data_IF_428311301149
#
_entry.id   IF_428311301149
#
_cell.length_a   1.000
_cell.length_b   1.000
_cell.length_c   1.000
_cell.angle_alpha   90.00
_cell.angle_beta   90.00
_cell.angle_gamma   90.00
#
_symmetry.space_group_name_H-M   'P 1'
#
loop_
_entity.id
_entity.type
_entity.pdbx_description
1 polymer ?
#
# COMPACT_ATOMS: atom_id res chain seq x y z
N UNK A 1 -8.55 2.13 -21.29
CA UNK A 1 -8.63 1.46 -19.85
C UNK A 1 -7.60 1.84 -18.84
N UNK A 2 -6.94 2.67 -18.78
CA UNK A 2 -6.35 3.18 -17.95
C UNK A 2 -6.92 4.39 -16.67
N UNK A 3 -7.55 4.92 -17.91
CA UNK A 3 -8.62 6.19 -17.06
C UNK A 3 -9.49 5.91 -16.13
N UNK A 4 -10.34 4.68 -16.84
CA UNK A 4 -11.07 3.90 -16.06
C UNK A 4 -10.49 2.80 -14.74
N UNK A 5 -9.72 2.65 -14.89
CA UNK A 5 -8.93 1.84 -13.57
C UNK A 5 -8.69 3.09 -12.30
N UNK A 6 -7.98 4.03 -13.07
CA UNK A 6 -8.10 5.03 -11.89
C UNK A 6 -9.27 5.48 -11.56
N UNK A 7 -10.38 6.05 -12.13
CA UNK A 7 -11.63 6.70 -11.64
C UNK A 7 -12.37 5.46 -10.70
N UNK A 8 -11.87 3.84 -11.27
CA UNK A 8 -12.55 3.09 -10.26
C UNK A 8 -11.63 2.89 -8.50
N UNK A 9 -10.51 3.51 -8.93
CA UNK A 9 -9.26 2.89 -7.38
C UNK A 9 -9.71 4.60 -6.74
N UNK A 10 -10.08 5.34 -7.00
CA UNK A 10 -10.08 6.51 -6.25
C UNK A 10 -10.64 6.20 -4.87
N UNK A 11 -11.31 5.58 -4.26
CA UNK A 11 -11.63 5.14 -2.93
C UNK A 11 -10.72 4.26 -2.83
N UNK A 12 -10.60 3.42 -2.99
CA UNK A 12 -9.16 2.66 -1.66
C UNK A 12 -8.03 3.80 -2.00
N UNK A 13 -7.40 4.68 -3.17
CA UNK A 13 -6.28 5.36 -3.31
C UNK A 13 -6.74 6.29 -1.75
N UNK A 14 -7.66 7.24 -1.54
CA UNK A 14 -8.28 8.25 -0.51
C UNK A 14 -8.32 7.12 0.71
N UNK A 15 -8.47 5.95 1.21
CA UNK A 15 -7.90 5.41 2.08
C UNK A 15 -6.50 5.23 2.49
N UNK A 16 -6.14 4.63 1.54
CA UNK A 16 -4.63 4.72 1.61
C UNK A 16 -4.02 5.76 1.90
N UNK A 17 -4.03 7.26 1.48
CA UNK A 17 -3.64 8.27 2.11
C UNK A 17 -4.31 8.86 3.29
N UNK A 18 -5.55 8.53 3.87
CA UNK A 18 -5.93 8.59 5.11
C UNK A 18 -4.75 7.91 6.20
N UNK A 19 -4.48 6.29 6.13
CA UNK A 19 -3.65 5.57 6.68
C UNK A 19 -2.54 6.07 6.28
N UNK A 20 -1.68 6.75 5.51
CA UNK A 20 -0.26 6.91 5.02
C UNK A 20 -0.28 8.20 6.15
N UNK A 21 -0.85 8.83 5.81
CA UNK A 21 -1.34 10.55 7.42
C UNK A 21 -0.88 10.13 8.76
N UNK A 22 -1.93 9.07 9.08
CA UNK A 22 -2.41 8.48 10.70
C UNK A 22 -1.27 7.91 11.32
N UNK A 23 -0.56 7.20 9.86
CA UNK A 23 0.74 6.26 9.97
C UNK A 23 1.80 7.30 10.52
N UNK A 24 1.97 8.16 9.75
CA UNK A 24 2.75 9.12 9.65
C UNK A 24 2.66 9.71 11.03
N UNK A 25 1.43 9.88 11.63
CA UNK A 25 1.07 11.07 12.94
C UNK A 25 1.39 10.08 13.84
N UNK A 26 1.26 9.01 13.79
CA UNK A 26 1.44 8.02 15.18
C UNK A 26 2.96 8.21 15.47
N UNK A 27 3.77 8.22 14.62
CA UNK A 27 5.50 8.14 14.98
C UNK A 27 5.75 9.08 15.03
N UNK A 28 5.52 10.38 14.23
CA UNK A 28 6.39 11.78 14.17
C UNK A 28 5.46 12.67 15.21
N UNK A 29 4.37 12.57 15.65
CA UNK A 29 3.48 13.34 16.45
C UNK A 29 2.90 13.00 17.61
N UNK A 30 2.58 12.10 17.85
CA UNK A 30 2.16 11.00 18.86
C UNK A 30 3.17 10.38 19.55
N UNK A 31 4.26 10.21 18.97
CA UNK A 31 5.69 9.35 19.79
C UNK A 31 5.16 7.85 20.48
N UNK A 32 4.43 6.93 19.07
CA UNK A 32 3.44 6.14 19.79
C UNK A 32 5.13 5.16 19.46
N UNK A 33 5.33 4.02 20.44
CA UNK A 33 6.13 3.34 19.76
C UNK A 33 5.91 2.50 18.81
N UNK A 34 6.73 1.97 17.67
CA UNK A 34 6.59 1.03 16.56
C UNK A 34 6.24 -0.25 16.95
N UNK A 35 7.20 -0.59 17.85
CA UNK A 35 6.32 -2.55 18.30
C UNK A 35 6.24 -1.99 19.66
N UNK A 36 4.92 -3.21 20.59
CA UNK A 36 5.01 -4.32 19.94
C UNK A 36 3.41 -3.92 19.47
N UNK A 37 2.68 -2.53 19.48
CA UNK A 37 1.00 -2.62 18.77
C UNK A 37 1.32 -1.84 17.59
N UNK A 38 2.44 -0.51 17.55
CA UNK A 38 2.21 0.30 16.64
C UNK A 38 2.54 0.39 15.35
N UNK A 39 3.15 -1.01 14.56
CA UNK A 39 3.31 -1.21 13.76
C UNK A 39 2.13 -1.54 12.93
N UNK A 40 0.97 -2.70 13.36
CA UNK A 40 -0.15 -3.17 13.21
C UNK A 40 -1.15 -2.07 13.02
N UNK A 41 -1.18 -0.82 13.61
CA UNK A 41 -1.67 0.25 13.40
C UNK A 41 -1.54 1.13 12.20
N UNK A 42 -2.72 1.16 11.62
CA UNK A 42 -2.69 1.88 9.99
C UNK A 42 -2.01 1.27 9.59
N UNK A 43 -1.56 0.49 9.55
CA UNK A 43 -1.17 -1.22 8.53
C UNK A 43 -1.24 -0.49 6.80
N UNK A 44 -0.59 0.01 6.09
CA UNK A 44 -0.44 0.37 5.19
C UNK A 44 -0.14 -1.33 3.57
N UNK A 45 0.41 -1.71 3.93
CA UNK A 45 0.12 -2.83 3.46
C UNK A 45 -0.27 -3.86 3.43
N UNK A 46 -1.48 -3.95 4.77
CA UNK A 46 -2.50 -4.64 5.09
C UNK A 46 -3.68 -3.88 4.25
N UNK A 47 -3.56 -2.80 4.49
CA UNK A 47 -4.56 -2.50 3.53
C UNK A 47 -4.77 -2.18 2.28
N UNK A 48 -3.16 -2.48 1.43
CA UNK A 48 -3.34 -2.38 0.20
C UNK A 48 -3.02 -3.82 -0.15
N UNK A 49 -3.61 -4.62 0.61
CA UNK A 49 -3.34 -6.26 0.20
C UNK A 49 -5.24 -5.99 0.03
N UNK A 50 -5.70 -6.22 0.97
CA UNK A 50 -7.25 -5.93 1.21
C UNK A 50 -8.04 -5.30 0.47
N UNK A 51 -7.59 -4.04 -0.23
CA UNK A 51 -7.93 -2.91 -0.96
C UNK A 51 -7.97 -3.75 -2.22
N UNK A 52 -6.57 -4.51 -2.86
CA UNK A 52 -6.24 -5.04 -3.65
C UNK A 52 -7.21 -6.32 -4.11
N UNK A 53 -7.48 -7.21 -3.21
CA UNK A 53 -8.61 -8.48 -3.11
C UNK A 53 -10.06 -7.54 -3.43
N UNK A 54 -9.85 -7.01 -2.43
CA UNK A 54 -12.11 -6.35 -2.89
C UNK A 54 -11.62 -5.56 -4.11
N UNK A 55 -11.49 -4.54 -4.71
CA UNK A 55 -11.69 -4.40 -5.89
C UNK A 55 -11.45 -4.69 -6.96
N UNK A 56 -10.39 -5.80 -6.62
CA UNK A 56 -10.03 -6.96 -7.66
C UNK A 56 -11.19 -7.88 -8.18
N UNK A 57 -11.87 -7.73 -6.98
CA UNK A 57 -12.79 -8.88 -7.39
C UNK A 57 -14.47 -7.92 -7.28
N UNK A 58 -14.34 -6.62 -7.50
CA UNK A 58 -15.72 -6.17 -7.90
C UNK A 58 -15.09 -5.29 -9.33
N UNK A 59 -14.24 -6.07 -9.84
CA UNK A 59 -13.20 -5.31 -11.39
C UNK A 59 -14.25 -5.65 -12.72
N UNK A 60 -14.62 -6.66 -12.74
CA UNK A 60 -15.38 -7.35 -13.67
C UNK A 60 -17.07 -6.57 -13.62
N UNK A 61 -17.87 -7.25 -12.40
CA UNK A 61 -18.94 -7.29 -11.89
C UNK A 61 -19.76 -5.27 -11.94
N UNK A 62 -18.07 -4.37 -11.44
CA UNK A 62 -18.76 -2.88 -11.16
C UNK A 62 -17.86 -1.93 -12.21
N UNK A 63 -16.47 -2.43 -12.22
CA UNK A 63 -15.94 -2.30 -13.01
C UNK A 63 -15.97 -1.98 -14.89
N UNK A 64 -16.33 -3.26 -14.96
CA UNK A 64 -16.74 -3.93 -16.78
C UNK A 64 -14.96 -4.26 -17.16
N UNK A 65 -14.16 -4.63 -16.00
CA UNK A 65 -13.30 -4.98 -16.53
C UNK A 65 -12.43 -6.62 -17.14
N UNK A 66 -12.17 -6.74 -17.95
CA UNK A 66 -11.34 -7.89 -18.24
C UNK A 66 -10.10 -8.04 -17.57
N UNK A 67 -9.04 -9.31 -17.24
CA UNK A 67 -8.32 -9.62 -16.63
C UNK A 67 -6.79 -9.01 -16.69
N UNK A 68 -6.54 -7.90 -17.32
CA UNK A 68 -5.54 -7.09 -17.73
C UNK A 68 -6.34 -6.13 -16.97
N UNK A 69 -7.54 -5.04 -17.12
CA UNK A 69 -8.24 -4.04 -15.99
C UNK A 69 -8.08 -4.58 -14.48
N UNK A 70 -8.57 -5.67 -14.11
CA UNK A 70 -8.17 -6.20 -12.74
C UNK A 70 -6.67 -6.71 -12.07
N UNK A 71 -6.12 -6.64 -13.17
CA UNK A 71 -4.55 -6.77 -12.65
C UNK A 71 -3.68 -4.78 -12.66
N UNK A 72 -4.51 -4.36 -13.39
CA UNK A 72 -4.16 -2.98 -13.74
C UNK A 72 -4.74 -2.36 -12.38
N UNK A 73 -6.01 -2.83 -11.70
CA UNK A 73 -6.40 -2.29 -10.49
C UNK A 73 -5.51 -2.04 -9.49
N UNK A 74 -4.79 -3.59 -9.58
CA UNK A 74 -4.15 -4.14 -8.16
C UNK A 74 -3.13 -3.18 -8.06
N UNK A 75 -2.06 -3.29 -9.19
CA UNK A 75 -1.31 -2.50 -9.53
C UNK A 75 -1.22 -0.97 -9.31
N UNK A 76 -2.36 -0.27 -9.78
CA UNK A 76 -2.54 0.92 -9.29
C UNK A 76 -2.72 1.43 -7.92
N UNK A 77 -3.56 0.23 -7.20
CA UNK A 77 -3.99 0.67 -5.74
C UNK A 77 -2.58 0.44 -4.87
N UNK A 78 -1.54 -0.57 -5.72
CA UNK A 78 -0.42 -0.92 -4.38
C UNK A 78 0.85 0.15 -5.13
N UNK A 79 0.89 0.83 -5.99
CA UNK A 79 1.87 1.80 -6.72
C UNK A 79 1.33 2.92 -5.83
N UNK A 80 0.17 3.65 -5.80
CA UNK A 80 -0.15 4.74 -4.85
C UNK A 80 0.24 4.60 -3.47
N UNK A 81 0.28 3.52 -2.88
CA UNK A 81 0.47 3.13 -1.56
C UNK A 81 2.33 3.59 -1.57
N UNK A 82 2.76 2.50 -2.58
CA UNK A 82 4.51 3.09 -2.87
C UNK A 82 4.70 4.24 -2.90
N UNK A 83 4.15 4.74 -3.86
CA UNK A 83 4.40 6.38 -3.51
C UNK A 83 4.08 7.04 -2.45
N UNK A 84 3.50 6.85 -1.52
CA UNK A 84 2.97 7.55 -0.58
C UNK A 84 4.33 7.26 0.43
N UNK A 85 4.56 5.88 0.71
CA UNK A 85 5.79 5.08 1.09
C UNK A 85 7.06 5.49 0.85
N UNK A 86 7.46 6.03 -0.58
CA UNK A 86 8.99 6.30 -1.02
C UNK A 86 8.37 7.68 -0.69
N UNK A 87 7.48 8.73 -0.78
CA UNK A 87 7.88 10.30 -0.26
C UNK A 87 7.77 10.72 1.25
N UNK A 88 7.19 9.69 2.25
CA UNK A 88 6.93 9.91 3.49
C UNK A 88 8.07 9.20 4.10
N UNK A 89 9.05 8.33 3.20
CA UNK A 89 10.36 8.00 3.90
C UNK A 89 11.63 9.29 3.68
N UNK A 90 11.03 9.71 2.39
CA UNK A 90 12.46 10.81 1.94
C UNK A 90 12.36 11.78 2.89
N UNK A 91 10.73 12.39 2.99
CA UNK A 91 10.65 13.23 3.59
C UNK A 91 11.16 13.34 5.85
N UNK A 92 10.60 12.22 5.94
CA UNK A 92 11.03 11.68 7.07
C UNK A 92 12.51 11.91 7.15
N UNK A 93 13.54 11.23 6.92
CA UNK A 93 15.04 11.34 6.24
C UNK A 93 15.55 12.62 6.14
N UNK A 94 15.01 13.41 5.25
CA UNK A 94 15.30 15.05 4.79
C UNK A 94 14.78 15.86 5.95
N UNK A 95 14.05 15.48 6.69
CA UNK A 95 13.96 16.60 8.20
C UNK A 95 14.27 15.64 9.60
N UNK A 96 14.91 14.94 9.44
CA UNK A 96 15.65 14.11 10.96
C UNK A 96 14.54 13.73 11.41
N UNK A 97 13.55 13.12 11.00
CA UNK A 97 12.21 12.74 12.15
C UNK A 97 12.52 11.33 12.20
N UNK A 98 13.45 11.04 13.16
CA UNK A 98 14.16 9.77 13.89
C UNK A 98 12.54 8.63 14.28
N UNK A 99 11.54 9.22 14.51
CA UNK A 99 10.63 8.70 14.76
C UNK A 99 9.63 8.31 13.93
N UNK A 100 9.89 8.41 12.93
CA UNK A 100 9.15 7.94 12.01
C UNK A 100 9.10 6.66 11.67
N UNK A 101 7.92 6.45 11.60
CA UNK A 101 7.77 5.29 11.18
C UNK A 101 7.92 4.59 9.85
N UNK A 102 8.36 5.21 8.64
CA UNK A 102 8.93 5.23 7.48
C UNK A 102 10.55 4.92 7.53
N UNK A 103 10.87 5.25 8.85
CA UNK A 103 12.54 5.14 8.89
C UNK A 103 12.84 3.69 9.56
N UNK A 104 11.84 3.25 10.43
CA UNK A 104 11.97 2.17 11.46
C UNK A 104 12.82 1.18 10.77
N UNK A 105 13.77 0.60 11.44
CA UNK A 105 14.30 -0.48 10.52
C UNK A 105 13.84 -1.89 10.34
N UNK A 106 13.04 -2.50 10.70
CA UNK A 106 11.87 -3.27 10.90
C UNK A 106 11.20 -3.11 9.75
N UNK A 107 10.69 -1.74 9.52
CA UNK A 107 9.93 -1.17 8.09
C UNK A 107 10.65 -1.54 6.90
N UNK A 108 12.02 -1.12 7.00
CA UNK A 108 12.98 -1.95 6.34
C UNK A 108 13.56 -2.91 5.98
N UNK A 109 13.51 -3.71 6.88
CA UNK A 109 14.03 -5.50 6.67
C UNK A 109 15.49 -5.23 7.26
N UNK A 110 15.97 -4.31 8.10
CA UNK A 110 17.60 -3.59 8.33
C UNK A 110 17.32 -4.60 9.86
N UNK A 111 18.90 -4.37 10.04
CA UNK A 111 19.91 -4.69 11.45
C UNK A 111 19.02 -3.62 12.50
N UNK A 112 18.84 -4.07 13.64
CA UNK A 112 18.31 -3.35 14.63
C UNK A 112 18.97 -2.53 14.97
N UNK A 113 18.91 -1.09 14.91
CA UNK A 113 19.73 0.05 15.11
C UNK A 113 20.73 0.62 13.89
N UNK A 114 20.07 -0.13 12.63
CA UNK A 114 21.02 0.10 11.94
C UNK A 114 20.62 1.54 11.18
N UNK A 115 21.40 2.65 11.13
CA UNK A 115 21.48 3.93 10.20
C UNK A 115 21.05 4.13 8.52
N UNK A 116 20.50 4.88 8.61
CA UNK A 116 20.02 4.37 7.07
C UNK A 116 20.56 5.81 6.52
N UNK A 117 21.45 5.63 5.48
CA UNK A 117 21.76 6.68 4.36
C UNK A 117 20.79 7.00 3.23
N UNK A 118 20.67 8.38 2.65
CA UNK A 118 19.54 8.91 2.05
C UNK A 118 19.94 7.28 0.27
N UNK A 119 20.90 7.38 0.13
CA UNK A 119 21.47 6.60 -0.74
C UNK A 119 20.74 4.72 -0.35
N UNK A 120 21.11 4.55 0.37
CA UNK A 120 20.31 3.43 0.54
C UNK A 120 18.42 3.25 1.35
N UNK A 121 18.14 3.88 1.55
CA UNK A 121 16.83 4.25 1.38
C UNK A 121 16.10 4.50 0.23
N UNK A 122 16.65 5.15 -0.61
CA UNK A 122 15.99 5.30 -2.24
C UNK A 122 16.04 3.74 -2.68
N UNK A 123 16.95 3.40 -2.60
CA UNK A 123 17.33 1.64 -3.20
C UNK A 123 16.56 0.96 -2.38
N UNK A 124 16.23 0.41 -1.46
CA UNK A 124 15.06 -0.03 -1.04
C UNK A 124 13.98 0.35 -1.35
N UNK A 125 13.42 1.25 -1.39
CA UNK A 125 12.17 1.70 -1.55
C UNK A 125 11.47 1.32 -3.07
N UNK A 126 13.24 1.70 -4.11
CA UNK A 126 12.33 1.81 -5.38
C UNK A 126 12.47 0.29 -5.66
N UNK A 127 12.82 -0.64 -5.19
CA UNK A 127 12.57 -2.19 -5.26
C UNK A 127 11.46 -2.41 -4.33
N UNK A 128 11.00 -1.86 -3.42
CA UNK A 128 9.80 -1.96 -2.91
C UNK A 128 8.58 -1.86 -3.56
N UNK A 129 8.73 -0.34 -4.79
CA UNK A 129 7.85 0.08 -5.24
C UNK A 129 7.32 -1.12 -6.54
N UNK A 130 8.50 -2.18 -6.81
CA UNK A 130 8.21 -2.69 -8.33
C UNK A 130 7.62 -3.95 -7.30
N UNK A 131 8.57 -4.29 -6.52
CA UNK A 131 8.12 -5.61 -6.16
C UNK A 131 6.19 -5.90 -5.54
N UNK A 132 5.99 -4.36 -4.64
CA UNK A 132 4.63 -4.49 -3.86
C UNK A 132 3.84 -4.17 -5.01
N UNK A 133 3.97 -3.28 -6.13
CA UNK A 133 2.95 -3.18 -6.99
C UNK A 133 2.66 -4.11 -7.69
N UNK A 134 3.56 -5.00 -8.17
CA UNK A 134 3.50 -6.73 -8.72
C UNK A 134 2.40 -7.45 -7.82
N UNK A 135 2.47 -7.70 -6.19
CA UNK A 135 2.20 -8.12 -5.56
C UNK A 135 0.36 -7.53 -5.29
N UNK A 136 0.82 -6.22 -5.53
CA UNK A 136 -1.03 -6.03 -5.88
C UNK A 136 -2.06 -5.97 -6.94
N UNK A 137 -1.34 -6.75 -7.61
CA UNK A 137 -1.87 -6.69 -9.14
C UNK A 137 -2.08 -8.24 -9.06
N UNK A 138 -1.50 -9.25 -8.21
CA UNK A 138 -1.68 -10.87 -7.99
C UNK A 138 -2.73 -10.81 -6.97
N UNK A 139 -2.64 -9.95 -6.29
CA UNK A 139 -3.69 -9.85 -5.09
C UNK A 139 -5.08 -9.53 -5.47
N UNK A 140 -5.24 -8.64 -6.50
CA UNK A 140 -6.35 -8.31 -7.22
C UNK A 140 -6.83 -9.35 -8.23
N UNK A 141 -6.28 -10.06 -8.27
CA UNK A 141 -6.30 -10.89 -9.41
C UNK A 141 -7.07 -12.21 -8.79
N UNK A 142 -6.60 -12.33 -7.76
CA UNK A 142 -6.81 -13.58 -6.61
C UNK A 142 -8.28 -13.30 -6.15
N UNK A 143 -8.00 -11.68 -6.02
CA UNK A 143 -10.24 -11.38 -5.58
C UNK A 143 -10.78 -11.57 -6.34
N UNK A 144 -10.43 -11.40 -7.84
CA UNK A 144 -11.28 -12.25 -9.07
C UNK A 144 -11.73 -13.23 -8.95
N UNK A 145 -10.54 -13.98 -9.14
CA UNK A 145 -11.03 -15.72 -8.83
C UNK A 145 -11.80 -15.89 -7.76
N UNK A 146 -11.88 -15.37 -6.59
CA UNK A 146 -12.82 -15.42 -5.08
C UNK A 146 -14.49 -14.77 -5.73
N UNK A 147 -14.27 -14.14 -6.44
CA UNK A 147 -15.15 -13.97 -6.68
C UNK A 147 -16.27 -14.38 -7.31
N UNK A 148 -16.02 -15.55 -8.00
CA UNK A 148 -16.53 -16.64 -8.61
C UNK A 148 -17.08 -17.22 -7.88
N UNK A 149 -16.70 -17.42 -6.80
CA UNK A 149 -17.42 -18.34 -5.34
C UNK A 149 -18.36 -17.80 -4.63
N UNK A 150 -18.37 -16.65 -4.48
CA UNK A 150 -19.07 -16.01 -4.12
C UNK A 150 -20.96 -15.98 -4.35
N UNK A 151 -21.70 -16.07 -3.27
CA UNK A 151 -22.64 -16.28 -3.65
C UNK A 151 -24.09 -15.53 -4.94
N UNK A 152 -24.29 -15.87 -5.58
CA UNK A 152 -25.08 -15.28 -6.55
C UNK A 152 -26.13 -14.13 -6.05
N UNK A 153 -26.60 -13.19 -6.79
CA UNK A 153 -27.07 -12.16 -6.35
C UNK A 153 -28.67 -12.95 -5.96
N UNK A 154 -29.10 -12.77 -4.90
CA UNK A 154 -30.54 -13.05 -4.82
C UNK A 154 -31.29 -12.17 -5.96
N UNK A 155 -32.10 -12.67 -7.24
CA UNK A 155 -32.55 -12.12 -7.79
C UNK A 155 -34.04 -11.36 -7.20
#
# INVERSE_FOLDING_TARGET
MIGSVINFVKLPWLLILIWAVMRFSLGVFFNVPYAPRGNAMFSLVGLTIISSIYFGALSNKVGGFDWKGTVLTGVFIALFAQVLIFLLSILSLAAGLENSYFLHWDALNLTDGQSITMGSLLSLRLVGIIVNSILGGIAASLGRALAGFAPAAKA
#
